data_IF_920288176466
#
_entry.id   IF_920288176466
#
_cell.length_a   1.000
_cell.length_b   1.000
_cell.length_c   1.000
_cell.angle_alpha   90.00
_cell.angle_beta   90.00
_cell.angle_gamma   90.00
#
_symmetry.space_group_name_H-M   'P 1'
#
loop_
_entity.id
_entity.type
_entity.pdbx_description
1 polymer ?
#
# COMPACT_ATOMS: atom_id res chain seq x y z
N UNK A 1 16.11 3.48 -1.86
CA UNK A 1 15.41 3.50 -0.67
C UNK A 1 14.51 4.39 -0.18
N UNK A 2 13.55 3.24 0.39
CA UNK A 2 12.12 4.51 1.01
C UNK A 2 12.49 5.20 2.30
N UNK A 3 12.10 5.78 2.89
CA UNK A 3 12.23 6.76 3.54
C UNK A 3 11.59 6.43 4.73
N UNK A 4 11.61 6.55 6.38
CA UNK A 4 10.60 5.95 7.23
C UNK A 4 9.07 5.84 6.81
N UNK A 5 8.46 4.98 7.46
CA UNK A 5 7.08 4.24 7.24
C UNK A 5 6.08 4.63 8.21
N UNK A 6 5.09 5.47 8.04
CA UNK A 6 4.44 5.80 9.26
C UNK A 6 2.96 4.51 9.21
N UNK A 7 2.96 4.27 9.87
CA UNK A 7 1.38 2.82 10.13
C UNK A 7 0.40 3.37 9.90
N UNK A 8 -0.85 2.42 9.44
CA UNK A 8 -1.94 3.04 9.74
C UNK A 8 -2.43 2.85 10.89
N UNK A 9 -1.97 2.38 11.86
CA UNK A 9 -2.53 1.87 13.26
C UNK A 9 -3.62 3.23 13.38
N UNK A 10 -4.77 2.85 14.26
CA UNK A 10 -5.61 3.99 14.76
C UNK A 10 -5.47 4.66 16.43
N UNK A 11 -5.74 6.09 16.14
CA UNK A 11 -5.94 7.20 17.41
C UNK A 11 -5.40 6.87 18.53
N UNK A 12 -4.66 6.18 18.86
CA UNK A 12 -3.56 5.86 20.22
C UNK A 12 -2.02 6.21 19.64
N UNK A 13 -1.33 6.97 20.37
CA UNK A 13 -0.43 7.73 20.19
C UNK A 13 -0.02 9.05 19.28
N UNK A 14 -0.82 9.49 19.20
CA UNK A 14 -1.02 10.87 18.47
C UNK A 14 -0.02 11.02 17.34
N UNK A 15 0.17 9.95 16.69
CA UNK A 15 0.95 10.09 15.46
C UNK A 15 0.30 9.74 14.08
N UNK A 16 -0.74 10.82 13.52
CA UNK A 16 -0.72 11.43 11.96
C UNK A 16 -1.61 10.48 11.25
N UNK A 17 -1.42 9.33 11.25
CA UNK A 17 -2.18 8.47 9.91
C UNK A 17 -3.60 7.94 10.23
N UNK A 18 -4.81 8.28 9.55
CA UNK A 18 -5.65 7.61 9.70
C UNK A 18 -5.98 7.56 8.50
N UNK A 19 -7.50 6.92 8.04
CA UNK A 19 -7.86 6.05 7.06
C UNK A 19 -8.43 7.37 6.33
N UNK A 20 -8.50 8.78 6.53
CA UNK A 20 -8.90 10.08 5.77
C UNK A 20 -7.12 10.57 5.18
N UNK A 21 -5.91 10.72 5.85
CA UNK A 21 -5.21 11.06 5.24
C UNK A 21 -4.26 10.04 4.50
N UNK A 22 -4.93 8.51 4.39
CA UNK A 22 -4.35 7.40 3.45
C UNK A 22 -4.70 8.15 2.28
N UNK A 23 -6.22 8.01 2.22
CA UNK A 23 -6.62 8.64 0.61
C UNK A 23 -6.69 9.90 0.44
N UNK A 24 -6.37 10.70 1.01
CA UNK A 24 -5.84 12.14 0.71
C UNK A 24 -4.24 12.15 0.50
N UNK A 25 -3.51 11.32 0.79
CA UNK A 25 -2.31 10.60 0.28
C UNK A 25 -2.25 10.31 -1.02
N UNK A 26 -3.12 9.45 -1.30
CA UNK A 26 -2.98 8.60 -2.81
C UNK A 26 -3.69 9.58 -3.59
N UNK A 27 -4.49 10.72 -3.35
CA UNK A 27 -5.05 11.48 -4.12
C UNK A 27 -4.27 12.95 -4.44
N UNK A 28 -3.58 13.14 -5.89
CA UNK A 28 -3.44 14.45 -5.90
C UNK A 28 -5.03 15.45 -5.17
N UNK A 29 -4.24 16.42 -4.82
CA UNK A 29 -5.43 17.56 -4.42
C UNK A 29 -6.04 18.10 -5.11
N UNK A 30 -5.76 18.21 -6.86
CA UNK A 30 -5.73 18.07 -7.98
C UNK A 30 -6.92 17.33 -8.80
N UNK A 31 -6.89 16.33 -8.34
CA UNK A 31 -8.17 15.24 -8.91
C UNK A 31 -9.12 15.72 -8.84
N UNK A 32 -9.89 15.41 -10.33
CA UNK A 32 -11.22 16.06 -10.41
C UNK A 32 -12.54 15.05 -9.92
N UNK A 33 -12.07 14.41 -8.58
CA UNK A 33 -13.34 13.48 -8.02
C UNK A 33 -13.37 13.94 -6.54
N UNK A 34 -14.67 13.77 -5.93
CA UNK A 34 -15.06 13.91 -4.77
C UNK A 34 -15.29 12.56 -4.26
N UNK A 35 -14.58 12.46 -2.78
CA UNK A 35 -14.33 11.27 -2.24
C UNK A 35 -15.81 11.59 -1.22
N UNK A 36 -16.53 10.61 -1.15
CA UNK A 36 -17.41 9.74 0.08
C UNK A 36 -16.38 9.92 1.17
N UNK A 37 -15.89 10.50 2.24
CA UNK A 37 -15.04 9.76 3.02
C UNK A 37 -15.52 9.04 4.67
N UNK A 38 -17.34 9.26 4.23
CA UNK A 38 -17.85 8.24 5.29
C UNK A 38 -17.76 6.79 4.53
N UNK A 39 -17.07 6.57 3.38
CA UNK A 39 -17.43 5.11 2.47
C UNK A 39 -15.87 4.72 2.65
N UNK A 40 -14.80 5.37 3.73
CA UNK A 40 -13.18 4.71 3.86
C UNK A 40 -13.67 3.52 4.59
N UNK A 41 -13.32 2.87 4.39
CA UNK A 41 -12.92 1.32 4.80
C UNK A 41 -11.23 0.79 4.51
N UNK A 42 -10.79 -0.29 5.80
CA UNK A 42 -9.85 -0.31 6.06
C UNK A 42 -9.84 -1.94 5.74
N UNK A 43 -9.16 -2.97 5.58
CA UNK A 43 -9.06 -4.10 6.26
C UNK A 43 -7.67 -4.73 6.33
N UNK A 44 -7.27 -4.81 7.50
CA UNK A 44 -6.08 -5.88 7.32
C UNK A 44 -5.76 -6.95 8.36
N UNK A 45 -4.52 -7.91 8.90
CA UNK A 45 -4.82 -8.83 10.23
C UNK A 45 -3.70 -8.02 10.84
N UNK A 46 -2.63 -6.81 10.66
CA UNK A 46 -2.19 -5.86 11.33
C UNK A 46 -1.81 -4.65 10.72
N UNK A 47 -1.69 -3.92 11.68
CA UNK A 47 -1.59 -2.28 11.00
C UNK A 47 0.31 -2.34 10.44
N UNK A 48 0.77 -2.97 10.77
CA UNK A 48 1.62 -2.83 10.33
C UNK A 48 1.81 -3.20 8.87
N UNK A 49 0.67 -3.87 8.51
CA UNK A 49 0.77 -4.31 6.86
C UNK A 49 0.20 -2.82 6.04
N UNK A 50 0.15 -1.36 6.51
CA UNK A 50 -0.41 -0.69 5.59
C UNK A 50 0.17 1.03 6.70
N UNK A 51 0.48 1.85 5.29
CA UNK A 51 1.00 3.09 6.04
C UNK A 51 1.23 4.09 4.57
N UNK A 52 1.85 5.23 5.48
CA UNK A 52 2.35 6.34 4.60
C UNK A 52 3.99 6.76 4.31
N UNK A 53 4.72 6.40 3.41
CA UNK A 53 6.11 5.77 3.00
C UNK A 53 6.60 7.28 2.47
N UNK A 54 7.61 8.28 2.62
CA UNK A 54 8.23 9.40 2.43
C UNK A 54 9.40 8.53 1.40
N UNK A 55 8.74 8.78 0.00
CA UNK A 55 10.07 8.43 -1.11
C UNK A 55 11.33 9.52 -0.99
N UNK A 56 12.48 9.08 -0.86
CA UNK A 56 13.64 9.73 -0.83
C UNK A 56 14.54 9.07 -1.94
N UNK A 57 14.31 8.12 -2.38
CA UNK A 57 14.83 6.93 -3.43
C UNK A 57 14.91 8.35 -4.91
N UNK A 58 15.62 9.04 -5.51
CA UNK A 58 15.46 9.64 -7.17
C UNK A 58 14.73 8.63 -8.06
N UNK A 59 15.38 7.63 -7.97
CA UNK A 59 14.82 7.01 -9.06
C UNK A 59 13.00 6.74 -9.09
N UNK A 60 12.79 6.49 -8.06
CA UNK A 60 11.16 6.38 -7.66
C UNK A 60 10.65 7.63 -7.92
N UNK A 61 11.17 8.61 -7.16
CA UNK A 61 10.59 9.38 -7.75
C UNK A 61 10.52 10.18 -8.84
N UNK A 62 11.33 9.90 -9.75
CA UNK A 62 11.40 10.25 -11.18
C UNK A 62 10.23 9.93 -11.64
N UNK A 63 9.55 8.51 -11.36
CA UNK A 63 8.30 7.50 -11.87
C UNK A 63 7.34 8.01 -11.40
N UNK A 64 7.34 8.87 -10.16
CA UNK A 64 5.73 9.72 -9.70
C UNK A 64 6.08 11.12 -9.35
N UNK A 65 6.78 11.42 -10.64
CA UNK A 65 6.61 13.08 -11.34
C UNK A 65 7.16 13.99 -10.03
N UNK A 66 7.84 13.54 -9.29
CA UNK A 66 8.22 14.75 -8.27
C UNK A 66 9.42 14.70 -7.59
N UNK A 67 9.92 15.62 -6.98
CA UNK A 67 11.57 15.94 -6.29
C UNK A 67 11.41 15.66 -4.62
N UNK A 68 9.65 15.12 -4.02
CA UNK A 68 9.52 14.71 -3.09
C UNK A 68 7.75 14.31 -2.76
N UNK A 69 7.97 13.16 -2.92
CA UNK A 69 6.57 12.28 -2.58
C UNK A 69 5.83 11.52 -1.61
N UNK A 70 5.39 11.62 -0.74
CA UNK A 70 4.64 10.56 0.07
C UNK A 70 3.65 9.50 -0.53
N UNK A 71 3.91 8.40 -0.60
CA UNK A 71 2.94 7.46 -1.03
C UNK A 71 2.79 6.73 -0.10
N UNK A 72 1.31 5.97 -0.66
CA UNK A 72 0.35 4.76 0.23
C UNK A 72 1.22 3.80 -0.07
N UNK A 73 1.84 3.14 1.05
CA UNK A 73 2.13 0.98 0.97
C UNK A 73 1.25 0.41 1.71
N UNK A 74 1.26 -0.52 0.99
CA UNK A 74 0.21 -2.00 1.20
C UNK A 74 1.37 -3.08 1.42
N UNK A 75 1.05 -4.18 2.11
CA UNK A 75 1.82 -5.32 2.06
C UNK A 75 1.24 -6.41 2.86
N UNK A 76 0.93 -7.72 1.91
CA UNK A 76 0.56 -8.79 2.75
C UNK A 76 1.18 -9.20 4.20
N UNK A 77 2.56 -8.67 4.25
CA UNK A 77 3.07 -8.57 5.40
C UNK A 77 3.67 -7.48 5.91
N UNK A 78 5.38 -7.26 6.28
CA UNK A 78 5.04 -6.16 7.28
C UNK A 78 5.76 -5.20 6.41
N UNK A 79 5.24 -3.60 6.34
CA UNK A 79 5.47 -2.53 5.44
C UNK A 79 6.94 -2.25 5.59
N UNK A 80 7.47 -2.24 6.76
CA UNK A 80 9.10 -2.04 7.02
C UNK A 80 9.50 -3.29 6.39
N UNK A 81 9.62 -4.30 6.11
CA UNK A 81 10.53 -5.17 5.17
C UNK A 81 10.95 -4.95 3.83
N UNK A 82 9.68 -3.76 3.60
CA UNK A 82 10.06 -3.75 2.18
C UNK A 82 11.15 -2.47 1.81
N UNK A 83 11.78 -2.37 2.92
CA UNK A 83 13.35 -1.17 2.59
C UNK A 83 14.73 -2.07 2.37
N UNK A 84 14.64 -3.59 2.89
CA UNK A 84 15.16 -4.38 3.23
C UNK A 84 15.95 -4.48 1.70
N UNK A 85 16.81 -4.36 1.21
CA UNK A 85 18.03 -4.25 -0.04
C UNK A 85 18.57 -5.59 0.13
N UNK A 86 19.00 -6.23 1.65
CA UNK A 86 19.93 -7.03 1.86
C UNK A 86 19.19 -8.34 1.51
N UNK A 87 18.26 -8.41 1.73
CA UNK A 87 17.34 -9.78 1.94
C UNK A 87 18.27 -10.72 3.26
N UNK A 88 18.48 -10.48 4.15
CA UNK A 88 20.03 -11.20 4.68
C UNK A 88 20.06 -12.72 4.53
N UNK A 89 18.15 -13.65 4.87
CA UNK A 89 18.26 -14.47 5.16
C UNK A 89 17.72 -15.34 3.69
N UNK A 90 17.54 -14.58 2.53
CA UNK A 90 17.34 -15.05 1.32
C UNK A 90 15.21 -15.23 1.58
N UNK A 91 14.95 -15.14 2.66
CA UNK A 91 13.77 -15.05 2.87
C UNK A 91 13.43 -14.35 4.18
N UNK A 92 12.63 -13.26 3.81
CA UNK A 92 11.78 -12.52 4.76
C UNK A 92 10.47 -12.69 4.56
N UNK A 93 9.73 -12.89 5.66
CA UNK A 93 8.51 -13.65 5.60
C UNK A 93 7.60 -13.06 7.24
N UNK A 94 6.71 -11.63 6.72
CA UNK A 94 5.86 -11.63 8.27
C UNK A 94 4.27 -12.33 7.87
N UNK A 95 4.07 -13.29 8.63
CA UNK A 95 2.41 -14.07 8.79
C UNK A 95 1.79 -13.42 9.58
N UNK A 96 1.07 -12.57 9.27
CA UNK A 96 0.02 -12.43 10.35
C UNK A 96 -1.62 -12.97 10.91
N UNK A 97 -1.64 -13.63 10.00
CA UNK A 97 -2.61 -14.77 10.46
C UNK A 97 -4.17 -14.17 9.81
N UNK A 98 -4.20 -12.89 9.51
CA UNK A 98 -5.24 -12.19 8.54
C UNK A 98 -6.08 -12.81 7.69
N UNK A 99 -7.23 -12.76 7.89
CA UNK A 99 -8.38 -13.08 6.43
C UNK A 99 -7.78 -12.76 4.96
N UNK A 100 -8.36 -13.43 3.97
CA UNK A 100 -7.92 -12.80 2.85
C UNK A 100 -9.00 -12.24 2.12
N UNK A 101 -9.00 -11.64 0.95
CA UNK A 101 -10.38 -10.96 0.42
C UNK A 101 -10.81 -12.23 -0.22
N UNK A 102 -12.44 -12.09 -0.59
CA UNK A 102 -13.16 -12.49 -1.36
C UNK A 102 -13.21 -13.00 -2.57
N UNK A 103 -13.64 -10.99 -2.84
CA UNK A 103 -13.11 -10.73 -4.37
C UNK A 103 -12.16 -11.20 -4.94
N UNK A 104 -11.04 -10.81 -4.54
CA UNK A 104 -9.98 -11.27 -5.39
C UNK A 104 -10.07 -13.13 -5.48
N UNK A 105 -10.54 -13.97 -4.38
CA UNK A 105 -10.09 -15.17 -4.80
C UNK A 105 -11.06 -15.67 -5.65
N UNK A 106 -11.97 -15.20 -6.16
CA UNK A 106 -13.05 -15.42 -7.46
C UNK A 106 -11.69 -15.56 -8.70
N UNK A 107 -10.96 -14.75 -8.52
CA UNK A 107 -10.06 -14.56 -9.91
C UNK A 107 -8.35 -15.84 -9.77
N UNK A 108 -8.32 -16.06 -8.29
CA UNK A 108 -7.22 -16.96 -8.16
C UNK A 108 -7.27 -18.28 -7.85
N UNK A 109 -8.91 -18.59 -8.15
CA UNK A 109 -9.30 -20.14 -7.75
C UNK A 109 -8.43 -20.61 -8.39
N UNK A 110 -8.34 -22.26 -7.50
CA UNK A 110 -8.62 -22.50 -6.66
C UNK A 110 -8.29 -22.22 -5.05
N UNK A 111 -6.90 -21.30 -5.86
CA UNK A 111 -6.64 -20.62 -3.93
C UNK A 111 -7.10 -19.07 -3.90
N UNK A 112 -6.89 -19.05 -2.24
CA UNK A 112 -7.69 -18.42 -1.34
C UNK A 112 -6.27 -17.17 -0.74
N UNK A 113 -6.85 -16.48 -0.94
CA UNK A 113 -5.83 -15.05 -0.97
C UNK A 113 -5.92 -14.90 0.46
N UNK A 114 -4.72 -14.34 1.57
CA UNK A 114 -4.21 -14.43 3.28
C UNK A 114 -3.61 -12.82 3.53
N UNK A 115 -3.90 -12.70 4.59
CA UNK A 115 -2.84 -11.52 4.85
C UNK A 115 -3.60 -10.26 4.20
N UNK A 116 -4.62 -10.08 3.73
CA UNK A 116 -5.38 -9.18 2.74
C UNK A 116 -4.78 -7.69 3.49
N UNK A 117 -4.10 -6.46 2.75
CA UNK A 117 -3.94 -5.27 3.01
C UNK A 117 -5.23 -4.62 2.30
N UNK A 118 -5.95 -3.88 2.44
CA UNK A 118 -7.02 -3.29 1.73
C UNK A 118 -7.41 -1.80 2.52
N UNK A 119 -7.26 -0.81 1.13
CA UNK A 119 -7.87 0.74 1.36
C UNK A 119 -9.03 0.57 0.56
N UNK A 120 -10.52 0.81 0.40
CA UNK A 120 -11.34 0.84 0.08
C UNK A 120 -12.27 2.16 0.36
N UNK A 121 -12.48 3.04 -0.65
CA UNK A 121 -13.27 4.20 -0.79
C UNK A 121 -14.56 4.78 -2.05
N UNK A 122 -15.32 5.01 -2.01
CA UNK A 122 -16.21 5.64 -3.08
C UNK A 122 -15.87 6.80 -3.67
N UNK A 123 -15.50 7.17 -4.55
CA UNK A 123 -16.15 8.54 -5.12
C UNK A 123 -17.01 8.90 -6.33
N UNK A 124 -17.20 9.92 -6.84
CA UNK A 124 -18.04 10.50 -7.83
C UNK A 124 -17.13 11.25 -8.86
N UNK A 125 -16.62 11.17 -9.72
CA UNK A 125 -15.74 12.55 -11.09
C UNK A 125 -16.58 13.69 -10.83
N UNK A 126 -15.75 14.37 -11.36
CA UNK A 126 -16.17 15.71 -11.27
C UNK A 126 -16.29 16.12 -12.31
N UNK A 127 -15.41 15.87 -13.43
CA UNK A 127 -15.36 16.19 -15.27
C UNK A 127 -15.17 14.65 -15.58
N UNK A 128 -15.89 14.62 -16.88
CA UNK A 128 -15.37 13.54 -17.46
C UNK A 128 -13.70 13.77 -17.86
N UNK A 129 -13.42 12.42 -18.17
CA UNK A 129 -12.29 11.81 -18.07
C UNK A 129 -11.54 10.49 -17.05
N UNK A 130 -10.16 10.58 -17.62
CA UNK A 130 -9.98 9.21 -16.84
C UNK A 130 -9.37 9.24 -15.22
N UNK A 131 -9.41 7.88 -14.59
CA UNK A 131 -8.71 8.21 -13.24
C UNK A 131 -7.03 7.10 -13.49
N UNK A 132 -6.31 7.57 -13.07
CA UNK A 132 -5.56 7.20 -13.21
C UNK A 132 -4.66 6.98 -11.75
N UNK A 133 -4.02 5.88 -11.25
CA UNK A 133 -2.85 5.69 -10.24
C UNK A 133 -1.43 5.29 -10.66
N UNK A 134 -0.45 5.48 -10.19
CA UNK A 134 0.96 5.12 -10.04
C UNK A 134 1.13 3.96 -8.99
N UNK A 135 1.33 3.31 -9.41
CA UNK A 135 2.14 1.87 -8.69
C UNK A 135 3.28 1.11 -8.60
N UNK A 136 3.82 0.74 -7.99
CA UNK A 136 4.93 0.33 -7.96
C UNK A 136 4.76 -1.15 -7.62
N UNK A 137 5.02 -2.59 -7.89
CA UNK A 137 4.95 -3.96 -7.14
C UNK A 137 6.24 -4.36 -6.62
N UNK A 138 6.54 -4.44 -5.19
CA UNK A 138 7.66 -5.23 -5.08
C UNK A 138 7.16 -6.52 -4.38
N UNK A 139 8.84 -7.27 -4.34
CA UNK A 139 8.92 -8.01 -3.01
C UNK A 139 10.21 -8.02 -2.84
N UNK A 140 10.84 -8.42 -1.65
CA UNK A 140 11.97 -8.56 -1.43
C UNK A 140 12.41 -10.35 -1.30
N UNK A 141 11.49 -11.06 -1.84
CA UNK A 141 12.12 -12.15 -2.26
C UNK A 141 11.96 -12.84 -4.07
N UNK A 142 11.47 -11.36 -4.50
CA UNK A 142 11.33 -11.68 -6.09
C UNK A 142 12.66 -11.99 -6.90
N UNK A 143 13.72 -11.52 -6.56
CA UNK A 143 15.35 -11.83 -7.01
C UNK A 143 15.92 -13.49 -6.71
N UNK A 144 14.70 -13.94 -6.08
CA UNK A 144 15.01 -15.27 -5.23
C UNK A 144 14.33 -16.36 -5.93
N UNK A 145 12.96 -16.01 -6.45
CA UNK A 145 11.82 -16.79 -6.75
C UNK A 145 11.54 -16.67 -8.39
N UNK A 146 12.37 -15.25 -8.74
CA UNK A 146 11.81 -15.10 -10.07
C UNK A 146 13.10 -16.31 -11.26
N UNK A 147 12.49 -16.70 -11.83
CA UNK A 147 13.37 -17.90 -12.68
C UNK A 147 13.90 -19.26 -11.74
N UNK A 148 13.64 -19.47 -10.47
CA UNK A 148 13.62 -20.33 -10.02
C UNK A 148 12.76 -21.73 -9.93
N UNK A 149 12.44 -22.96 -10.98
CA UNK A 149 12.18 -24.00 -11.27
C UNK A 149 13.02 -25.02 -10.73
#
# INVERSE_FOLDING_TARGET
QAGSIQYACSEEEGLGVNKQFLVDTLLDSSAPINVDYSSITTQFGNCRQMGVVTLTDNYVLTQFGGSSATAVVLSSGNVNLADDDTNPNGHQTTKYGGAGDSDLNVGTAPYSTKDASILQFDFTPTTDGNISFSFVFGSEEYTEYVDSS
#
